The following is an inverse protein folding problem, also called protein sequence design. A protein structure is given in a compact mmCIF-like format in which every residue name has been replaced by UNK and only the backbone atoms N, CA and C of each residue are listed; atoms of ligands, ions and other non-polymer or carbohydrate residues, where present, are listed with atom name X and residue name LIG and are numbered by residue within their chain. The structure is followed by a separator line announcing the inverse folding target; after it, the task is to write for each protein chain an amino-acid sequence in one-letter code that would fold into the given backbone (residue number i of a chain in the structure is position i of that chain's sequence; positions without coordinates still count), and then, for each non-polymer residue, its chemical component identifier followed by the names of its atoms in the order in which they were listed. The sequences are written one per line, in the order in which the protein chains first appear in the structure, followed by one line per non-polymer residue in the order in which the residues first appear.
data_IF_218004789927
#
_entry.id   IF_218004789927
#
_cell.length_a   1.000
_cell.length_b   1.000
_cell.length_c   1.000
_cell.angle_alpha   90.00
_cell.angle_beta   90.00
_cell.angle_gamma   90.00
#
_symmetry.space_group_name_H-M   'P 1'
#
loop_
_entity.id
_entity.type
_entity.pdbx_description
1 polymer ?
#
# COMPACT_ATOMS: atom_id res chain seq x y z
N UNK A 1 11.07 -1.22 -65.97
CA UNK A 1 11.83 -2.40 -66.07
C UNK A 1 12.44 -2.17 -67.63
N UNK A 2 14.08 -2.89 -67.80
CA UNK A 2 14.97 -3.77 -66.82
C UNK A 2 16.10 -2.51 -66.69
N UNK A 3 17.28 -2.95 -65.94
CA UNK A 3 17.71 -4.02 -65.79
C UNK A 3 18.68 -4.02 -64.86
N UNK A 4 19.11 -5.12 -63.91
CA UNK A 4 19.67 -5.40 -63.26
C UNK A 4 21.55 -5.63 -63.20
N UNK A 5 22.26 -5.18 -62.66
CA UNK A 5 23.60 -5.56 -62.31
C UNK A 5 24.78 -6.34 -61.42
N UNK A 6 24.52 -6.26 -60.28
CA UNK A 6 25.65 -7.13 -58.83
C UNK A 6 27.12 -6.17 -58.99
N UNK A 7 26.80 -6.06 -57.70
CA UNK A 7 28.08 -6.51 -56.44
C UNK A 7 29.57 -6.00 -56.67
N UNK A 8 29.80 -5.26 -55.57
CA UNK A 8 30.86 -6.02 -54.70
C UNK A 8 31.21 -4.39 -52.84
N UNK A 9 30.69 -5.00 -51.88
CA UNK A 9 31.41 -5.45 -50.96
C UNK A 9 32.17 -5.22 -50.44
N UNK A 10 32.33 -4.29 -49.48
CA UNK A 10 33.06 -4.61 -47.94
C UNK A 10 32.08 -3.90 -46.85
N UNK A 11 32.30 -4.82 -45.94
CA UNK A 11 31.81 -5.04 -43.98
C UNK A 11 32.91 -3.65 -43.57
N UNK A 12 32.38 -3.21 -42.65
CA UNK A 12 32.84 -2.76 -41.30
C UNK A 12 31.76 -2.01 -40.57
N UNK A 13 31.55 -3.13 -39.17
CA UNK A 13 30.53 -2.50 -38.38
C UNK A 13 31.02 -1.42 -38.01
N UNK A 14 29.75 -0.41 -37.27
CA UNK A 14 29.36 0.33 -36.09
C UNK A 14 28.10 -0.02 -35.53
N UNK A 15 27.38 -0.28 -34.64
CA UNK A 15 26.40 -0.57 -33.94
C UNK A 15 26.58 0.75 -32.64
N UNK A 16 25.51 1.48 -33.15
CA UNK A 16 24.56 2.19 -31.43
C UNK A 16 23.88 3.03 -31.87
N UNK A 17 22.61 3.06 -31.65
CA UNK A 17 21.68 3.96 -31.28
C UNK A 17 20.17 3.34 -31.27
N UNK A 18 19.81 2.48 -30.96
CA UNK A 18 18.79 2.08 -30.64
C UNK A 18 17.93 1.73 -28.97
N UNK A 19 17.60 3.17 -28.47
CA UNK A 19 17.74 3.77 -27.10
C UNK A 19 17.14 5.10 -26.75
N UNK A 20 15.40 4.89 -26.45
CA UNK A 20 14.89 5.74 -25.65
C UNK A 20 13.26 6.14 -26.73
N UNK A 21 13.21 4.75 -27.30
CA UNK A 21 11.56 5.31 -27.37
C UNK A 21 10.48 4.28 -27.37
N UNK A 22 10.19 3.63 -25.82
CA UNK A 22 9.83 2.54 -25.67
C UNK A 22 9.17 2.31 -23.98
N UNK A 23 9.45 2.93 -23.34
CA UNK A 23 9.15 2.80 -21.60
C UNK A 23 8.05 3.71 -21.20
N UNK A 24 7.08 3.46 -21.84
CA UNK A 24 5.76 4.18 -21.26
C UNK A 24 4.61 3.22 -21.61
N UNK A 25 4.56 2.46 -22.62
CA UNK A 25 3.25 1.41 -22.63
C UNK A 25 2.87 0.05 -22.08
N UNK A 26 3.99 -0.62 -21.28
CA UNK A 26 3.76 -1.87 -20.29
C UNK A 26 3.16 -1.91 -19.08
N UNK A 27 3.27 -0.39 -18.52
CA UNK A 27 2.67 -0.53 -17.20
C UNK A 27 1.41 -0.22 -17.17
N UNK A 28 0.59 0.21 -17.70
CA UNK A 28 -1.23 -0.17 -18.25
C UNK A 28 -1.85 -1.35 -18.21
N UNK A 29 -1.07 -2.06 -19.07
CA UNK A 29 -1.18 -3.60 -19.21
C UNK A 29 -1.57 -4.93 -18.17
N UNK A 30 -0.04 -4.48 -17.25
CA UNK A 30 -0.19 -5.70 -16.47
C UNK A 30 -1.56 -5.13 -15.02
N UNK A 31 -2.06 -3.88 -14.70
CA UNK A 31 -2.39 -3.45 -13.97
C UNK A 31 -4.54 -3.33 -14.31
N UNK A 32 -4.56 -3.65 -15.87
CA UNK A 32 -5.76 -3.59 -16.41
C UNK A 32 -5.87 -5.06 -16.79
N UNK A 33 -5.17 -6.31 -16.82
CA UNK A 33 -5.20 -7.90 -16.58
C UNK A 33 -5.52 -8.30 -15.58
N UNK A 34 -5.34 -7.13 -14.11
CA UNK A 34 -5.39 -7.93 -12.71
C UNK A 34 -6.89 -7.27 -12.61
N UNK A 35 -7.45 -6.31 -12.96
CA UNK A 35 -8.67 -5.92 -13.17
C UNK A 35 -10.21 -6.85 -13.90
N UNK A 36 -9.58 -7.54 -15.01
CA UNK A 36 -10.51 -8.25 -16.20
C UNK A 36 -10.02 -9.37 -15.15
N UNK A 37 -9.87 -10.19 -14.46
CA UNK A 37 -9.44 -11.13 -13.62
C UNK A 37 -10.53 -11.40 -12.28
N UNK A 38 -10.77 -10.19 -11.65
CA UNK A 38 -11.36 -10.14 -10.55
C UNK A 38 -12.68 -9.78 -10.71
N UNK A 39 -13.65 -9.81 -11.91
CA UNK A 39 -15.19 -9.26 -11.89
C UNK A 39 -15.06 -8.31 -11.91
N UNK A 40 -15.88 -7.41 -12.59
CA UNK A 40 -15.76 -5.97 -12.60
C UNK A 40 -17.54 -5.95 -11.84
N UNK A 41 -18.14 -5.79 -11.21
CA UNK A 41 -19.33 -5.60 -10.08
C UNK A 41 -18.72 -6.14 -8.47
N UNK A 42 -17.68 -5.53 -7.97
CA UNK A 42 -17.37 -5.66 -7.14
C UNK A 42 -18.03 -4.42 -6.29
N UNK A 43 -19.30 -4.15 -4.73
CA UNK A 43 -20.01 -3.44 -5.01
C UNK A 43 -18.95 -2.33 -3.40
N UNK A 44 -17.66 -2.92 -3.03
CA UNK A 44 -17.30 -2.12 -2.35
C UNK A 44 -15.38 -1.31 -3.42
N UNK A 45 -15.41 -0.83 -3.14
CA UNK A 45 -14.63 0.29 -3.68
C UNK A 45 -13.36 0.55 -2.38
N UNK A 46 -11.94 0.53 -2.49
CA UNK A 46 -11.23 1.21 -1.53
C UNK A 46 -11.03 2.58 -2.10
N UNK A 47 -11.35 3.37 -1.28
CA UNK A 47 -11.19 5.19 -0.67
C UNK A 47 -9.90 4.97 -0.65
N UNK A 48 -9.04 4.94 0.30
CA UNK A 48 -7.96 4.96 0.62
C UNK A 48 -6.93 4.05 1.56
N UNK A 49 -6.04 3.46 1.88
CA UNK A 49 -5.25 2.61 2.12
C UNK A 49 -3.78 3.35 2.81
N UNK A 50 -3.65 2.89 4.06
CA UNK A 50 -2.36 3.84 4.97
C UNK A 50 -1.89 2.80 5.39
N UNK A 51 -0.70 2.68 5.13
CA UNK A 51 0.53 1.98 6.36
C UNK A 51 1.24 2.75 7.40
N UNK A 52 1.05 2.73 8.47
CA UNK A 52 1.25 3.56 10.33
C UNK A 52 2.74 2.99 10.33
N UNK A 53 3.34 2.98 10.75
CA UNK A 53 4.54 2.49 11.85
C UNK A 53 4.16 2.19 13.28
N UNK A 54 4.59 0.31 13.06
CA UNK A 54 4.31 0.17 14.86
C UNK A 54 5.03 0.37 16.20
N UNK A 55 6.36 0.87 15.57
CA UNK A 55 7.32 0.33 16.73
C UNK A 55 8.48 1.65 16.09
N UNK A 56 9.09 2.56 16.58
CA UNK A 56 10.20 3.00 16.39
C UNK A 56 11.17 3.15 17.59
N UNK A 57 10.98 2.52 18.56
CA UNK A 57 11.70 2.84 19.66
C UNK A 57 12.93 2.18 19.13
N UNK A 58 14.12 2.87 19.40
CA UNK A 58 15.40 2.97 18.95
C UNK A 58 16.25 1.56 19.73
N UNK A 59 15.63 1.06 20.62
CA UNK A 59 16.10 0.27 21.66
C UNK A 59 15.33 -1.36 20.62
N UNK A 60 14.01 -1.34 20.00
CA UNK A 60 13.66 -1.93 19.65
C UNK A 60 14.08 -2.83 18.12
N UNK A 61 14.42 -3.96 18.25
CA UNK A 61 15.57 -4.55 17.10
C UNK A 61 14.88 -5.25 16.64
N UNK A 62 13.23 -5.89 16.92
CA UNK A 62 12.47 -6.30 16.20
C UNK A 62 11.00 -6.08 16.12
N UNK A 63 10.68 -5.54 14.93
CA UNK A 63 9.30 -5.16 14.77
C UNK A 63 9.44 -3.61 13.92
N UNK A 64 11.00 -3.10 14.55
CA UNK A 64 11.18 -1.39 13.89
C UNK A 64 10.78 -0.97 12.47
N UNK A 65 11.12 -2.00 11.47
CA UNK A 65 10.26 -1.82 10.03
C UNK A 65 8.95 -2.70 9.89
N UNK A 66 8.15 -2.76 10.40
CA UNK A 66 6.66 -3.03 10.77
C UNK A 66 5.78 -1.64 10.70
N UNK A 67 4.56 -1.97 10.16
CA UNK A 67 3.61 -1.60 9.57
C UNK A 67 2.41 -2.01 9.65
N UNK A 68 1.23 -1.18 10.23
CA UNK A 68 0.12 -1.48 10.45
C UNK A 68 -0.58 -1.31 9.25
N UNK A 69 -1.74 -1.96 8.22
CA UNK A 69 -2.21 -1.37 6.87
C UNK A 69 -3.72 -1.18 7.34
N UNK A 70 -4.43 0.16 7.41
CA UNK A 70 -6.03 0.74 7.40
C UNK A 70 -6.03 1.02 6.11
N UNK A 71 -7.73 0.79 5.84
CA UNK A 71 -8.21 0.92 4.50
C UNK A 71 -9.74 1.65 4.82
N UNK A 72 -10.21 2.76 4.06
CA UNK A 72 -11.43 3.48 4.23
C UNK A 72 -11.71 2.93 2.76
N UNK A 73 -13.26 1.82 3.19
CA UNK A 73 -14.01 1.18 1.86
C UNK A 73 -15.36 1.76 1.99
N UNK A 74 -15.74 1.83 0.68
CA UNK A 74 -16.81 2.39 0.04
C UNK A 74 -17.65 1.60 -0.36
N UNK A 75 -19.22 1.64 0.24
CA UNK A 75 -20.28 0.74 -0.81
C UNK A 75 -20.86 1.15 -1.79
N UNK A 76 -20.95 1.01 -2.66
CA UNK A 76 -21.43 1.71 -3.80
C UNK A 76 -22.54 0.77 -4.45
N UNK A 77 -22.35 -0.64 -3.67
CA UNK A 77 -23.49 -1.63 -3.82
C UNK A 77 -25.06 -1.14 -3.36
N UNK A 78 -26.02 -1.66 -3.57
CA UNK A 78 -27.42 -1.67 -3.71
C UNK A 78 -28.03 -2.30 -2.11
N UNK A 79 -27.01 -2.72 -1.53
CA UNK A 79 -27.12 -4.28 -0.66
C UNK A 79 -25.96 -4.11 0.34
N UNK A 80 -26.38 -4.16 1.84
CA UNK A 80 -25.72 -3.72 2.81
C UNK A 80 -24.87 -4.95 2.96
N UNK A 81 -23.46 -4.70 3.10
CA UNK A 81 -22.31 -5.31 2.89
C UNK A 81 -21.84 -5.49 4.44
N UNK A 82 -21.63 -6.62 4.65
CA UNK A 82 -21.17 -7.27 6.81
C UNK A 82 -19.99 -8.09 6.01
N UNK A 83 -18.96 -7.33 6.84
CA UNK A 83 -17.49 -8.05 6.49
C UNK A 83 -17.35 -8.75 7.91
N UNK A 84 -16.48 -9.92 7.90
CA UNK A 84 -16.39 -11.06 8.45
C UNK A 84 -14.77 -11.02 8.93
N UNK A 85 -13.70 -11.25 8.06
CA UNK A 85 -12.69 -11.14 8.41
C UNK A 85 -12.03 -10.77 7.30
N UNK A 86 -10.74 -11.10 7.42
CA UNK A 86 -9.52 -9.89 6.81
C UNK A 86 -8.25 -10.77 6.42
N UNK A 87 -8.13 -11.34 5.40
CA UNK A 87 -6.58 -11.96 5.11
C UNK A 87 -5.41 -10.85 4.30
N UNK A 88 -4.11 -10.90 4.48
CA UNK A 88 -2.99 -10.07 3.78
C UNK A 88 -1.86 -10.40 3.84
N UNK A 89 -1.46 -10.74 2.23
CA UNK A 89 -0.54 -11.53 1.58
C UNK A 89 0.38 -9.94 1.38
N UNK A 90 1.70 -10.22 1.02
CA UNK A 90 2.58 -9.73 0.38
C UNK A 90 2.85 -10.51 -1.13
N UNK A 91 2.92 -10.12 -2.15
CA UNK A 91 2.91 -10.74 -3.55
C UNK A 91 4.07 -9.84 -3.71
N UNK A 92 4.90 -10.83 -4.86
CA UNK A 92 5.81 -10.10 -6.28
C UNK A 92 7.15 -9.21 -4.91
N UNK A 93 7.04 -9.51 -4.30
CA UNK A 93 7.96 -8.33 -3.29
C UNK A 93 9.45 -9.53 -2.98
N UNK A 94 10.73 -8.69 -3.09
CA UNK A 94 11.39 -9.00 -2.65
C UNK A 94 12.31 -8.67 -1.39
N UNK A 95 12.17 -9.90 -0.30
CA UNK A 95 12.16 -9.13 0.92
C UNK A 95 11.04 -8.47 1.82
N UNK A 96 9.92 -7.79 1.87
CA UNK A 96 9.48 -7.61 1.90
C UNK A 96 8.10 -8.97 2.57
N UNK A 97 7.48 -8.42 3.69
CA UNK A 97 6.82 -10.23 4.01
C UNK A 97 5.65 -9.42 4.61
N UNK A 98 4.75 -10.63 5.02
CA UNK A 98 3.80 -10.45 6.76
C UNK A 98 4.52 -10.57 7.48
N UNK A 99 4.10 -9.17 8.37
CA UNK A 99 5.00 -9.23 9.50
C UNK A 99 4.41 -10.05 10.93
N UNK A 100 5.25 -10.37 11.73
CA UNK A 100 4.86 -11.39 13.25
C UNK A 100 3.73 -10.10 13.69
N UNK A 101 3.73 -8.95 14.00
CA UNK A 101 3.53 -8.00 15.01
C UNK A 101 1.64 -8.51 14.59
N UNK A 102 0.78 -7.99 15.73
CA UNK A 102 -0.53 -7.57 15.82
C UNK A 102 -1.02 -6.61 15.85
N UNK A 103 -2.22 -6.40 15.22
CA UNK A 103 -2.84 -4.69 15.33
C UNK A 103 -4.14 -5.43 15.90
N UNK A 104 -4.88 -4.63 17.30
CA UNK A 104 -6.03 -5.01 17.55
C UNK A 104 -7.21 -3.55 18.09
N UNK A 105 -8.51 -4.67 18.35
CA UNK A 105 -9.47 -2.91 18.64
C UNK A 105 -10.63 -3.89 17.67
N UNK A 106 -11.75 -3.14 18.21
CA UNK A 106 -12.82 -2.98 17.40
C UNK A 106 -13.71 -3.07 15.91
N UNK A 107 -12.06 -2.41 15.46
CA UNK A 107 -12.42 -2.17 13.85
C UNK A 107 -11.51 -2.81 13.19
N UNK A 108 -10.69 -3.58 13.84
CA UNK A 108 -9.48 -4.62 13.27
C UNK A 108 -10.33 -6.18 13.01
N UNK A 109 -10.00 -6.39 11.44
CA UNK A 109 -10.35 -7.87 10.75
C UNK A 109 -8.81 -8.78 11.29
N UNK A 110 -9.02 -9.75 11.39
CA UNK A 110 -7.98 -10.85 11.44
C UNK A 110 -8.39 -11.91 10.99
N UNK A 111 -7.95 -12.72 10.09
CA UNK A 111 -8.11 -13.83 9.23
C UNK A 111 -9.47 -15.12 9.80
N UNK A 112 -9.14 -14.66 11.13
CA UNK A 112 -10.37 -16.31 11.47
C UNK A 112 -11.69 -15.58 11.82
N UNK A 113 -13.01 -15.81 10.71
CA UNK A 113 -13.95 -15.20 11.39
C UNK A 113 -14.35 -15.33 12.47
N UNK A 114 -14.31 -16.25 13.14
CA UNK A 114 -14.99 -16.21 15.14
C UNK A 114 -13.96 -15.25 15.50
N UNK A 115 -13.20 -14.68 15.80
CA UNK A 115 -12.35 -13.85 16.08
C UNK A 115 -12.71 -12.23 16.21
N UNK A 116 -13.73 -11.93 15.53
CA UNK A 116 -13.82 -10.64 14.75
C UNK A 116 -15.33 -10.38 14.97
N UNK A 117 -15.16 -8.71 15.61
CA UNK A 117 -16.41 -8.27 15.40
C UNK A 117 -17.00 -7.67 13.78
N UNK A 118 -17.67 -8.34 13.10
CA UNK A 118 -18.12 -8.10 11.70
C UNK A 118 -18.37 -6.72 11.29
N UNK A 119 -17.78 -5.88 10.72
CA UNK A 119 -18.18 -4.45 10.21
C UNK A 119 -19.09 -4.23 8.90
N UNK A 120 -20.20 -3.45 9.28
CA UNK A 120 -21.40 -3.51 8.25
C UNK A 120 -21.06 -2.13 7.83
N UNK A 121 -21.79 -2.00 6.36
CA UNK A 121 -21.46 -0.59 5.43
C UNK A 121 -22.44 -1.36 4.79
N UNK A 122 -23.11 0.02 5.23
CA UNK A 122 -24.53 0.30 4.53
C UNK A 122 -24.67 0.77 2.87
N UNK A 123 -25.86 0.98 2.16
CA UNK A 123 -25.15 1.50 0.65
C UNK A 123 -24.80 2.79 0.56
N UNK A 124 -23.68 3.17 -0.13
CA UNK A 124 -23.03 4.56 -0.41
C UNK A 124 -22.47 4.95 0.77
N UNK A 125 -22.05 4.18 2.33
CA UNK A 125 -21.21 4.63 3.55
C UNK A 125 -20.39 3.89 2.72
N UNK A 126 -18.96 4.99 3.89
CA UNK A 126 -17.54 4.03 3.89
C UNK A 126 -17.50 3.66 5.43
N UNK A 127 -16.86 2.23 5.80
CA UNK A 127 -16.24 2.26 6.79
C UNK A 127 -14.44 2.42 6.91
N UNK A 128 -14.06 2.55 8.14
CA UNK A 128 -12.92 2.34 8.39
C UNK A 128 -12.25 1.23 8.87
N UNK A 129 -11.13 0.32 8.05
CA UNK A 129 -11.14 -0.63 9.26
C UNK A 129 -9.24 -0.85 9.22
N UNK A 130 -9.16 -2.12 9.89
CA UNK A 130 -7.30 -2.08 10.06
C UNK A 130 -7.49 -3.68 9.83
N UNK A 131 -6.25 -4.29 9.18
CA UNK A 131 -5.96 -5.94 9.50
C UNK A 131 -4.87 -5.83 10.13
N UNK A 132 -5.45 -6.93 11.12
CA UNK A 132 -4.62 -7.27 12.38
C UNK A 132 -3.25 -7.85 12.22
N UNK A 133 -2.74 -8.35 10.91
CA UNK A 133 -1.86 -8.65 10.50
C UNK A 133 -0.88 -7.36 10.15
N UNK A 134 0.73 -7.68 9.88
CA UNK A 134 1.53 -6.27 9.98
C UNK A 134 2.19 -6.57 8.91
N UNK A 135 2.77 -6.05 8.14
CA UNK A 135 3.74 -6.08 6.79
C UNK A 135 4.98 -5.79 7.68
N UNK A 136 5.87 -6.34 7.62
CA UNK A 136 7.61 -6.57 7.82
C UNK A 136 8.06 -5.60 6.68
N UNK A 137 9.11 -4.54 6.45
CA UNK A 137 9.52 -3.53 5.26
C UNK A 137 10.78 -3.37 5.53
N UNK A 138 11.67 -4.39 5.50
CA UNK A 138 13.07 -4.20 6.06
C UNK A 138 13.79 -2.96 5.53
N UNK A 139 14.79 -2.40 6.11
CA UNK A 139 15.49 -1.32 5.86
C UNK A 139 14.45 -0.10 5.58
N UNK A 140 13.06 -0.08 5.93
CA UNK A 140 12.71 1.42 6.18
C UNK A 140 13.25 2.35 7.00
N UNK A 141 13.45 1.96 8.25
CA UNK A 141 14.17 2.44 9.13
C UNK A 141 14.97 3.38 9.11
N UNK A 142 16.35 2.59 8.24
CA UNK A 142 17.37 3.03 7.73
C UNK A 142 17.20 4.32 6.73
N UNK A 143 16.24 4.12 5.45
CA UNK A 143 15.61 5.08 5.06
C UNK A 143 15.22 6.29 5.42
N UNK A 144 14.10 5.71 6.35
CA UNK A 144 13.23 6.98 7.21
C UNK A 144 14.40 7.64 8.32
N UNK A 145 15.51 7.67 8.33
CA UNK A 145 16.09 8.02 9.14
C UNK A 145 15.69 9.40 10.19
N UNK A 146 16.09 9.78 11.15
CA UNK A 146 15.61 11.13 11.66
C UNK A 146 16.51 12.19 11.25
N UNK A 147 17.67 11.81 10.40
CA UNK A 147 18.61 13.16 9.68
C UNK A 147 17.92 13.22 8.38
N UNK A 148 17.45 12.01 7.63
CA UNK A 148 16.27 12.32 6.42
C UNK A 148 15.31 13.10 6.51
N UNK A 149 14.36 12.79 7.73
CA UNK A 149 13.22 13.32 8.12
C UNK A 149 13.57 14.78 8.79
N UNK A 150 14.28 15.43 9.46
CA UNK A 150 14.57 16.01 9.90
C UNK A 150 14.37 17.75 9.23
N UNK A 151 14.03 17.51 8.17
CA UNK A 151 13.59 19.09 7.07
C UNK A 151 12.12 18.87 6.70
N UNK A 152 11.24 17.75 6.82
CA UNK A 152 10.07 17.40 6.40
C UNK A 152 9.18 18.13 7.03
N UNK A 153 8.26 18.94 6.85
CA UNK A 153 7.02 19.82 7.71
C UNK A 153 5.69 19.14 7.54
N UNK A 154 5.74 18.06 9.07
CA UNK A 154 4.50 17.37 9.03
C UNK A 154 2.90 18.42 9.41
N UNK A 155 2.37 18.27 8.69
CA UNK A 155 0.38 18.82 8.96
C UNK A 155 0.06 17.92 9.92
N UNK A 156 -0.50 18.92 10.89
CA UNK A 156 -1.18 18.05 11.65
C UNK A 156 -2.72 18.44 12.03
N UNK A 157 -3.21 17.57 12.61
CA UNK A 157 -4.87 17.72 12.47
C UNK A 157 -5.19 17.17 14.25
N UNK A 158 -5.87 17.86 14.83
CA UNK A 158 -5.91 17.89 16.27
C UNK A 158 -4.63 17.14 17.13
N UNK A 159 -3.67 18.10 16.60
CA UNK A 159 -2.61 17.64 17.54
C UNK A 159 -1.72 16.32 16.47
N UNK A 160 -2.37 15.82 15.51
CA UNK A 160 -1.97 14.39 15.49
C UNK A 160 -1.34 14.60 13.59
N UNK A 161 -0.46 13.94 13.14
CA UNK A 161 0.28 13.77 12.08
C UNK A 161 -0.46 13.26 11.44
N UNK A 162 -0.36 14.29 10.25
CA UNK A 162 -1.85 13.78 8.85
C UNK A 162 -1.14 13.29 7.61
N UNK A 163 -0.25 14.80 7.30
CA UNK A 163 0.35 14.48 6.08
C UNK A 163 1.61 15.07 6.17
N UNK A 164 2.38 15.40 4.78
CA UNK A 164 3.63 16.68 5.03
C UNK A 164 3.80 17.43 3.75
N UNK A 165 4.29 18.40 3.65
CA UNK A 165 4.13 19.43 2.92
C UNK A 165 4.78 19.11 1.47
N UNK A 166 6.02 17.67 1.49
CA UNK A 166 6.83 17.58 0.34
C UNK A 166 6.71 16.83 -0.31
N UNK A 167 5.83 16.94 -1.61
CA UNK A 167 5.66 15.88 -1.88
C UNK A 167 6.80 15.06 -3.01
N UNK A 168 7.63 15.18 -2.93
CA UNK A 168 9.16 14.89 -3.23
C UNK A 168 9.57 13.39 -2.51
N UNK A 169 9.20 13.69 -0.91
CA UNK A 169 9.70 12.60 -0.26
C UNK A 169 8.51 11.22 -0.70
N UNK A 170 7.37 11.64 -1.20
CA UNK A 170 7.11 10.61 -1.53
C UNK A 170 7.53 9.64 -2.63
N UNK A 171 7.71 10.44 -4.00
CA UNK A 171 8.44 9.81 -5.04
C UNK A 171 9.79 9.08 -4.40
N UNK A 172 10.37 9.62 -3.22
CA UNK A 172 11.68 9.43 -2.89
C UNK A 172 11.80 7.91 -2.38
N UNK A 173 10.23 7.81 -1.61
CA UNK A 173 9.74 6.56 -1.17
C UNK A 173 9.58 5.65 -1.95
N UNK A 174 8.40 6.01 -3.11
CA UNK A 174 8.48 5.09 -4.09
C UNK A 174 9.92 4.45 -4.88
N UNK A 175 10.64 5.10 -5.07
CA UNK A 175 12.03 4.60 -5.56
C UNK A 175 12.59 3.95 -4.79
N UNK A 176 12.62 4.10 -3.21
CA UNK A 176 13.28 3.20 -2.46
C UNK A 176 12.22 1.86 -2.33
N UNK A 177 11.01 1.85 -2.43
CA UNK A 177 10.21 0.41 -2.18
C UNK A 177 10.53 -0.50 -3.54
N UNK A 178 10.53 0.44 -4.72
CA UNK A 178 10.98 -0.16 -5.79
C UNK A 178 12.50 -0.70 -6.19
N UNK A 179 12.94 0.11 -5.81
CA UNK A 179 14.49 -0.88 -5.98
C UNK A 179 14.97 -1.49 -4.48
N UNK A 180 14.22 -1.60 -3.34
CA UNK A 180 14.33 -2.73 -2.08
C UNK A 180 13.46 -3.94 -2.69
N UNK A 181 12.39 -3.66 -2.84
CA UNK A 181 11.18 -4.73 -2.92
C UNK A 181 11.40 -5.40 -3.87
N UNK A 182 11.09 -4.69 -5.02
CA UNK A 182 10.75 -4.79 -6.07
C UNK A 182 9.61 -3.82 -6.93
N UNK A 183 9.76 -3.15 -8.64
CA UNK A 183 8.59 -2.56 -8.66
C UNK A 183 7.32 -3.17 -9.03
N UNK A 184 6.97 -4.67 -8.73
CA UNK A 184 6.19 -5.19 -8.96
C UNK A 184 5.39 -5.67 -7.47
N UNK A 185 6.09 -5.49 -6.27
CA UNK A 185 5.46 -5.55 -4.98
C UNK A 185 4.61 -4.78 -4.63
N UNK A 186 3.62 -5.93 -4.16
CA UNK A 186 2.25 -5.53 -3.85
C UNK A 186 1.90 -6.30 -2.32
N UNK A 187 0.91 -5.27 -1.59
CA UNK A 187 0.29 -5.57 -0.30
C UNK A 187 -1.24 -6.26 -1.31
N UNK A 188 -1.68 -7.58 -1.00
CA UNK A 188 -2.97 -8.14 -1.69
C UNK A 188 -3.64 -8.38 -0.40
N UNK A 189 -5.14 -7.48 -0.20
CA UNK A 189 -5.74 -7.80 1.02
C UNK A 189 -6.99 -8.38 0.28
N UNK A 190 -7.99 -9.62 1.06
CA UNK A 190 -9.04 -9.84 0.59
C UNK A 190 -9.48 -9.77 1.91
N UNK A 191 -10.77 -9.08 2.19
CA UNK A 191 -12.13 -9.05 2.77
C UNK A 191 -12.65 -10.16 2.47
N UNK A 192 -13.28 -10.79 3.51
CA UNK A 192 -14.52 -11.77 3.38
C UNK A 192 -15.78 -10.90 3.71
N UNK A 193 -16.81 -11.63 3.23
CA UNK A 193 -18.04 -11.36 3.72
C UNK A 193 -19.34 -12.68 3.56
N UNK A 194 -20.43 -12.23 4.11
CA UNK A 194 -21.18 -13.17 5.01
C UNK A 194 -22.43 -13.52 3.90
N UNK A 195 -22.72 -12.77 2.96
CA UNK A 195 -24.30 -12.69 2.00
C UNK A 195 -23.53 -13.57 0.93
N UNK A 196 -22.36 -14.23 0.62
CA UNK A 196 -22.35 -15.24 -0.79
C UNK A 196 -20.64 -15.79 -0.41
N UNK A 197 -20.11 -15.78 0.02
CA UNK A 197 -18.90 -16.42 0.73
C UNK A 197 -17.69 -15.35 -0.35
N UNK A 198 -18.43 -14.14 -0.78
CA UNK A 198 -18.05 -13.19 -1.34
C UNK A 198 -16.90 -12.56 -1.02
N UNK A 199 -15.52 -12.40 -1.62
CA UNK A 199 -14.15 -12.07 -1.82
C UNK A 199 -13.85 -10.42 -2.06
N UNK A 200 -13.65 -9.82 -1.52
CA UNK A 200 -13.59 -8.18 -1.94
C UNK A 200 -11.82 -8.27 -2.04
N UNK A 201 -11.37 -8.19 -2.96
CA UNK A 201 -9.75 -8.47 -3.07
C UNK A 201 -9.24 -6.84 -3.89
N UNK A 202 -8.32 -6.12 -2.98
CA UNK A 202 -7.44 -5.39 -3.27
C UNK A 202 -6.12 -5.13 -3.42
N UNK A 203 -5.04 -5.09 -4.67
CA UNK A 203 -4.28 -4.94 -4.42
C UNK A 203 -3.39 -3.55 -4.40
N UNK A 204 -2.54 -3.42 -3.27
CA UNK A 204 -2.24 -2.17 -2.97
C UNK A 204 -0.37 -2.28 -3.62
N UNK A 205 0.08 -1.81 -4.82
CA UNK A 205 1.82 -1.75 -5.18
C UNK A 205 2.07 -1.00 -4.07
N UNK A 206 3.38 -1.36 -3.56
CA UNK A 206 4.17 -0.47 -2.66
C UNK A 206 4.77 0.43 -3.21
N UNK A 207 5.94 0.57 -4.46
CA UNK A 207 6.33 1.72 -5.09
C UNK A 207 5.47 2.42 -5.64
N UNK A 208 3.86 2.59 -5.54
CA UNK A 208 3.26 3.35 -6.11
C UNK A 208 2.10 4.22 -5.33
N UNK A 209 2.48 4.68 -3.98
CA UNK A 209 2.06 5.28 -3.37
C UNK A 209 2.14 6.91 -3.54
N UNK A 210 0.93 7.43 -3.24
CA UNK A 210 0.54 8.80 -3.52
C UNK A 210 0.47 9.71 -2.16
N UNK A 211 -0.18 11.07 -2.41
CA UNK A 211 -0.65 11.98 -1.41
C UNK A 211 -1.83 11.67 -1.02
N UNK A 212 -1.78 12.59 0.57
CA UNK A 212 -3.31 12.52 1.13
C UNK A 212 -4.79 13.20 0.18
N UNK A 213 -4.18 13.80 -1.61
CA UNK A 213 -5.63 13.99 -2.51
C UNK A 213 -5.71 12.63 -2.88
N UNK A 214 -5.52 11.71 -3.20
CA UNK A 214 -5.38 10.71 -4.12
C UNK A 214 -6.87 9.68 -3.11
N UNK A 215 -7.80 10.00 -3.94
CA UNK A 215 -8.98 8.79 -3.29
C UNK A 215 -9.21 7.30 -3.90
N UNK A 216 -8.39 7.11 -4.95
CA UNK A 216 -8.34 5.98 -5.76
C UNK A 216 -8.22 4.56 -5.54
N UNK A 217 -7.68 4.66 -3.74
CA UNK A 217 -7.38 3.46 -2.93
C UNK A 217 -6.04 3.10 -3.11
N UNK A 218 -4.50 4.28 -3.86
CA UNK A 218 -3.43 4.14 -3.66
C UNK A 218 -3.09 4.20 -2.07
N UNK A 219 -1.91 3.73 -2.12
CA UNK A 219 -1.29 4.10 -0.37
C UNK A 219 -1.17 5.05 -0.50
N UNK A 220 -1.05 6.12 0.97
CA UNK A 220 -1.07 7.12 0.81
C UNK A 220 0.61 7.38 1.92
N UNK A 221 1.66 7.69 1.06
CA UNK A 221 2.93 7.34 1.99
C UNK A 221 3.47 8.74 2.22
N UNK A 222 2.79 9.76 1.85
CA UNK A 222 2.77 10.98 2.59
C UNK A 222 2.16 10.46 4.18
N UNK A 223 0.80 10.55 4.29
CA UNK A 223 0.50 9.54 5.94
C UNK A 223 2.01 8.76 6.47
N UNK A 224 2.17 7.88 5.83
CA UNK A 224 3.29 7.02 6.27
C UNK A 224 4.46 7.52 6.73
N UNK A 225 4.46 8.27 5.52
CA UNK A 225 5.96 9.59 6.09
C UNK A 225 6.17 10.15 7.61
N UNK A 226 4.81 11.08 7.23
CA UNK A 226 3.77 12.16 8.65
C UNK A 226 4.22 11.01 9.82
N UNK A 227 3.61 9.62 9.52
CA UNK A 227 3.30 9.22 10.75
C UNK A 227 4.68 8.45 11.12
N UNK A 228 5.48 7.88 10.28
CA UNK A 228 6.93 7.81 10.91
C UNK A 228 7.84 8.57 11.55
N UNK A 229 7.59 9.92 11.13
CA UNK A 229 8.18 11.15 11.71
C UNK A 229 7.83 11.76 13.24
N UNK A 230 7.04 11.79 12.94
CA UNK A 230 5.87 11.81 14.71
C UNK A 230 5.38 10.48 15.13
N UNK A 231 6.45 9.56 15.55
CA UNK A 231 5.79 8.20 15.56
C UNK A 231 5.57 8.39 17.47
N UNK A 232 6.27 8.90 18.09
CA UNK A 232 6.32 9.14 19.73
C UNK A 232 4.96 9.81 20.18
N UNK A 233 4.43 10.59 19.50
CA UNK A 233 3.04 11.12 19.27
C UNK A 233 1.82 10.30 18.86
N UNK A 234 2.26 9.10 18.94
CA UNK A 234 1.43 7.95 18.57
C UNK A 234 0.68 6.83 19.87
N UNK A 235 0.78 7.77 21.30
CA UNK A 235 -0.61 7.26 21.99
C UNK A 235 -1.48 7.97 21.43
N UNK A 236 -2.47 7.19 20.80
CA UNK A 236 -4.12 7.47 20.60
C UNK A 236 -4.23 8.36 19.48
N UNK A 237 -3.75 8.22 18.40
CA UNK A 237 -4.80 8.54 17.10
C UNK A 237 -5.24 8.03 16.06
N UNK A 238 -5.93 6.79 16.84
CA UNK A 238 -6.89 6.31 15.94
C UNK A 238 -8.16 7.12 16.30
N UNK A 239 -8.31 7.60 14.63
CA UNK A 239 -9.82 7.69 14.45
C UNK A 239 -10.86 7.57 15.30
N UNK A 240 -11.06 8.62 14.94
CA UNK A 240 -12.34 9.13 16.39
C UNK A 240 -14.10 8.70 15.97
N UNK A 241 -13.93 7.37 15.10
CA UNK A 241 -15.07 5.95 14.98
C UNK A 241 -14.73 5.14 15.40
N UNK A 242 -13.11 4.55 15.30
CA UNK A 242 -12.91 3.29 15.49
C UNK A 242 -11.75 2.86 15.85
N UNK A 243 -11.30 2.67 17.35
CA UNK A 243 -9.65 2.87 18.20
C UNK A 243 -9.24 1.38 18.00
N UNK A 244 -8.36 1.39 17.43
CA UNK A 244 -7.33 -0.35 17.33
C UNK A 244 -6.54 0.16 17.49
N UNK A 245 -5.82 -0.44 19.33
CA UNK A 245 -4.65 -0.36 19.72
C UNK A 245 -4.00 -1.52 19.56
N UNK A 246 -2.90 -1.15 19.29
CA UNK A 246 -1.56 -1.74 19.49
C UNK A 246 -0.99 -2.31 20.39
N UNK A 247 -1.02 -3.95 20.42
CA UNK A 247 -0.50 -4.47 21.83
C UNK A 247 1.63 -4.56 21.11
N UNK A 248 1.68 -4.37 22.67
CA UNK A 248 2.93 -4.77 22.25
C UNK A 248 3.58 -5.75 23.16
N UNK A 249 3.43 -7.33 22.70
CA UNK A 249 3.79 -8.24 23.09
C UNK A 249 5.10 -9.24 23.22
N UNK A 250 5.73 -8.57 23.90
CA UNK A 250 7.29 -8.91 24.06
C UNK A 250 7.83 -10.31 24.23
#
# INVERSE_FOLDING_TARGET
MPSLLKKYCTYSAFIVAAGVVGFLSDIGGALENVKKLFGQDDPLVLVTARLSPLARDPRIRNGRDQASLSLEVRNYGKEMVMLTSADLEVVHANGAKVGKGGVFGRCVLKAVDNENTPQTIAPGKSTRLAISRTVDLPGVSKFLSDEKLRSVFVHTIDGQPYSIAESIYVDELNQFFSDTYGRDAALKVTLYSTQSGDKHIFVLPLARGKDLFAKDGSLQHDWFIANWKNWDKHSIAQTSACDAIVSHDW
#
